data_IF_331817715331
#
_entry.id   IF_331817715331
#
_cell.length_a   1.000
_cell.length_b   1.000
_cell.length_c   1.000
_cell.angle_alpha   90.00
_cell.angle_beta   90.00
_cell.angle_gamma   90.00
#
_symmetry.space_group_name_H-M   'P 1'
#
loop_
_entity.id
_entity.type
_entity.pdbx_description
1 polymer ?
#
# COMPACT_ATOMS: atom_id res chain seq x y z
N UNK A 1 14.77 33.07 15.72
CA UNK A 1 14.82 31.47 14.61
C UNK A 1 13.59 30.67 15.05
N UNK A 2 12.40 30.72 15.76
CA UNK A 2 11.62 29.51 16.36
C UNK A 2 10.56 29.35 16.27
N UNK A 3 9.77 30.50 15.68
CA UNK A 3 8.33 29.80 15.46
C UNK A 3 7.52 29.19 14.44
N UNK A 4 8.02 29.96 13.28
CA UNK A 4 7.60 29.52 11.98
C UNK A 4 8.02 27.69 11.65
N UNK A 5 9.37 27.17 12.11
CA UNK A 5 9.79 25.88 11.66
C UNK A 5 8.83 24.81 12.80
N UNK A 6 8.30 25.52 13.53
CA UNK A 6 7.10 24.50 14.15
C UNK A 6 6.41 24.27 13.97
N UNK A 7 5.11 25.63 13.87
CA UNK A 7 4.04 25.77 12.82
C UNK A 7 4.31 25.09 11.91
N UNK A 8 5.12 24.67 10.49
CA UNK A 8 5.57 24.16 9.75
C UNK A 8 5.26 22.36 10.13
N UNK A 9 6.16 22.41 11.16
CA UNK A 9 6.18 20.97 10.99
C UNK A 9 4.92 20.11 11.85
N UNK A 10 4.04 21.06 12.55
CA UNK A 10 2.35 20.77 12.86
C UNK A 10 1.67 20.34 11.84
N UNK A 11 1.65 20.93 10.60
CA UNK A 11 1.09 21.09 10.16
C UNK A 11 0.79 20.08 9.50
N UNK A 12 2.35 19.62 8.48
CA UNK A 12 2.46 18.79 7.96
C UNK A 12 2.09 17.27 8.58
N UNK A 13 2.28 17.30 9.62
CA UNK A 13 1.87 16.12 10.60
C UNK A 13 0.33 15.97 10.70
N UNK A 14 -0.84 17.05 10.83
CA UNK A 14 -1.63 17.01 10.86
C UNK A 14 -2.41 16.62 8.98
N UNK A 15 -1.80 17.09 8.29
CA UNK A 15 -2.25 16.81 6.73
C UNK A 15 -1.85 15.16 6.32
N UNK A 16 -0.98 14.65 7.21
CA UNK A 16 -0.61 13.10 7.29
C UNK A 16 -1.25 12.48 8.01
N UNK A 17 -2.13 13.01 8.73
CA UNK A 17 -3.07 12.11 9.69
C UNK A 17 -4.41 12.22 8.87
N UNK A 18 -4.64 13.25 8.71
CA UNK A 18 -5.70 13.46 7.85
C UNK A 18 -5.76 12.57 6.40
N UNK A 19 -4.92 12.88 5.79
CA UNK A 19 -4.60 11.62 4.48
C UNK A 19 -4.61 10.43 5.19
N UNK A 20 -4.14 10.10 5.67
CA UNK A 20 -3.94 8.42 6.72
C UNK A 20 -5.58 7.86 6.61
N UNK A 21 -6.07 8.98 7.25
CA UNK A 21 -7.76 8.47 7.81
C UNK A 21 -8.74 8.49 6.66
N UNK A 22 -8.59 9.65 5.77
CA UNK A 22 -9.10 9.77 4.24
C UNK A 22 -9.13 8.23 3.76
N UNK A 23 -7.50 7.83 3.79
CA UNK A 23 -7.14 6.25 2.38
C UNK A 23 -8.33 5.39 3.53
N UNK A 24 -8.29 5.20 4.67
CA UNK A 24 -8.89 3.68 5.55
C UNK A 24 -10.61 4.45 5.43
N UNK A 25 -11.16 5.48 5.14
CA UNK A 25 -12.54 5.80 5.31
C UNK A 25 -12.76 5.08 3.75
N UNK A 26 -12.04 5.83 3.01
CA UNK A 26 -12.99 5.32 1.18
C UNK A 26 -12.41 3.45 1.33
N UNK A 27 -11.32 3.55 2.12
CA UNK A 27 -11.13 1.56 1.58
C UNK A 27 -12.01 0.71 2.77
N UNK A 28 -12.81 1.23 3.94
CA UNK A 28 -13.83 0.45 4.45
C UNK A 28 -15.41 0.89 3.82
N UNK A 29 -15.82 1.95 2.83
CA UNK A 29 -16.64 2.14 1.96
C UNK A 29 -16.58 1.04 0.94
N UNK A 30 -15.16 1.33 0.18
CA UNK A 30 -15.15 0.37 -0.58
C UNK A 30 -15.78 -1.18 -0.45
N UNK A 31 -14.91 -1.47 0.71
CA UNK A 31 -15.43 -2.92 1.03
C UNK A 31 -16.62 -3.15 1.47
N UNK A 32 -17.10 -2.45 2.10
CA UNK A 32 -19.07 -2.47 2.34
C UNK A 32 -19.68 -2.71 0.98
N UNK A 33 -19.46 -1.50 0.08
CA UNK A 33 -19.67 -1.91 -0.77
C UNK A 33 -20.00 -3.08 -1.77
N UNK A 34 -18.42 -3.35 -1.74
CA UNK A 34 -18.47 -4.45 -2.55
C UNK A 34 -18.83 -6.30 -1.61
N UNK A 35 -18.97 -6.15 -0.29
CA UNK A 35 -19.58 -7.05 0.48
C UNK A 35 -21.41 -6.71 0.04
N UNK A 36 -21.99 -5.46 0.09
CA UNK A 36 -23.28 -5.41 -0.22
C UNK A 36 -23.43 -5.77 -1.57
N UNK A 37 -23.16 -5.54 -2.51
CA UNK A 37 -23.22 -6.16 -4.01
C UNK A 37 -22.90 -7.54 -4.37
N UNK A 38 -22.35 -8.24 -3.57
CA UNK A 38 -22.04 -9.55 -3.71
C UNK A 38 -22.69 -11.12 -2.84
N UNK A 39 -23.52 -9.95 -1.25
CA UNK A 39 -23.74 -10.38 -0.04
C UNK A 39 -22.74 -11.35 0.40
N UNK A 40 -21.63 -11.26 0.68
CA UNK A 40 -20.42 -11.62 1.47
C UNK A 40 -20.77 -10.97 2.74
N UNK A 41 -20.57 -12.13 3.75
CA UNK A 41 -20.68 -11.45 5.33
C UNK A 41 -19.65 -11.66 5.76
N UNK A 42 -19.42 -10.92 6.87
CA UNK A 42 -18.31 -10.24 7.56
C UNK A 42 -17.55 -11.59 7.92
N UNK A 43 -17.78 -12.42 8.23
CA UNK A 43 -17.55 -13.71 8.80
C UNK A 43 -16.69 -14.63 7.31
N UNK A 44 -17.34 -14.42 6.53
CA UNK A 44 -17.37 -15.26 5.50
C UNK A 44 -15.56 -14.62 4.93
N UNK A 45 -15.74 -13.39 4.83
CA UNK A 45 -14.84 -12.54 4.36
C UNK A 45 -13.02 -12.38 5.92
N UNK A 46 -13.56 -12.16 6.68
CA UNK A 46 -12.72 -12.55 7.93
C UNK A 46 -11.89 -13.69 7.72
N UNK A 47 -12.81 -14.72 7.47
CA UNK A 47 -12.38 -16.50 7.18
C UNK A 47 -11.67 -16.18 6.15
N UNK A 48 -11.71 -15.75 5.20
CA UNK A 48 -11.35 -15.70 3.71
C UNK A 48 -9.94 -15.13 3.81
N UNK A 49 -9.68 -13.74 4.45
CA UNK A 49 -8.21 -13.33 4.61
C UNK A 49 -7.15 -14.03 5.63
N UNK A 50 -8.26 -14.88 6.87
CA UNK A 50 -6.93 -15.40 7.74
C UNK A 50 -6.43 -16.86 6.82
N UNK A 51 -7.60 -17.05 5.87
CA UNK A 51 -7.22 -18.74 5.30
C UNK A 51 -6.39 -18.24 4.20
N UNK A 52 -6.59 -17.25 3.42
CA UNK A 52 -5.73 -16.72 2.50
C UNK A 52 -6.81 -17.29 1.34
N UNK A 53 -8.05 -17.52 1.17
CA UNK A 53 -9.33 -18.35 0.12
C UNK A 53 -10.03 -17.48 -0.12
N UNK A 54 -10.03 -16.34 -1.25
CA UNK A 54 -11.25 -16.46 -1.85
C UNK A 54 -11.47 -16.50 -2.87
N UNK A 55 -11.17 -17.73 -3.30
CA UNK A 55 -11.72 -19.02 -4.26
C UNK A 55 -12.55 -19.62 -4.11
N UNK A 56 -13.02 -20.06 -2.70
CA UNK A 56 -13.77 -20.96 -2.06
C UNK A 56 -15.62 -21.02 -2.59
N UNK A 57 -15.99 -19.86 -2.82
CA UNK A 57 -16.79 -19.58 -3.53
C UNK A 57 -17.04 -18.35 -4.43
N UNK A 58 -18.19 -18.32 -5.26
CA UNK A 58 -18.41 -17.42 -6.12
C UNK A 58 -18.36 -16.30 -5.71
N UNK A 59 -19.50 -16.01 -4.15
CA UNK A 59 -19.40 -14.84 -4.07
C UNK A 59 -18.26 -13.84 -3.43
N UNK A 60 -17.57 -14.99 -2.75
CA UNK A 60 -16.12 -14.34 -2.47
C UNK A 60 -14.82 -14.09 -3.34
N UNK A 61 -14.74 -14.75 -4.85
CA UNK A 61 -14.14 -14.36 -6.26
C UNK A 61 -15.19 -12.71 -6.36
N UNK A 62 -16.18 -12.67 -7.03
CA UNK A 62 -16.92 -11.33 -6.81
C UNK A 62 -16.24 -10.29 -6.16
N UNK A 63 -16.39 -10.83 -4.81
CA UNK A 63 -15.82 -9.59 -3.83
C UNK A 63 -14.47 -9.38 -4.19
N UNK A 64 -13.49 -10.31 -4.37
CA UNK A 64 -12.24 -10.25 -4.56
C UNK A 64 -11.94 -8.99 -6.21
N UNK A 65 -13.07 -9.21 -6.87
CA UNK A 65 -13.15 -8.44 -8.54
C UNK A 65 -13.48 -7.08 -7.88
N UNK A 66 -14.62 -6.78 -7.66
CA UNK A 66 -15.21 -5.59 -7.30
C UNK A 66 -14.04 -4.58 -6.20
N UNK A 67 -13.49 -5.24 -5.44
CA UNK A 67 -12.13 -4.45 -4.64
C UNK A 67 -11.07 -4.44 -5.99
N UNK A 68 -10.99 -5.38 -6.69
CA UNK A 68 -9.58 -4.89 -7.69
C UNK A 68 -9.81 -4.18 -8.65
N UNK A 69 -11.06 -3.71 -9.43
CA UNK A 69 -11.91 -2.58 -10.02
C UNK A 69 -11.83 -1.22 -9.62
N UNK A 70 -12.10 -1.06 -8.08
CA UNK A 70 -12.22 -0.18 -7.43
C UNK A 70 -11.09 0.44 -7.41
N UNK A 71 -9.75 -0.09 -6.82
CA UNK A 71 -8.78 0.05 -6.60
C UNK A 71 -7.91 0.16 -7.93
N UNK A 72 -8.46 0.50 -9.36
CA UNK A 72 -8.38 0.00 -10.38
C UNK A 72 -6.88 -1.05 -11.17
N UNK A 73 -6.90 -2.29 -10.40
CA UNK A 73 -5.74 -2.91 -10.71
C UNK A 73 -6.36 -4.37 -11.88
N UNK A 74 -8.25 -4.46 -12.18
CA UNK A 74 -8.54 -4.90 -13.19
C UNK A 74 -9.70 -3.38 -13.78
N UNK A 75 -10.27 -3.88 -15.07
CA UNK A 75 -10.87 -2.87 -15.71
C UNK A 75 -12.34 -3.65 -15.31
N UNK A 76 -13.61 -3.10 -15.89
CA UNK A 76 -14.55 -4.21 -15.62
C UNK A 76 -14.74 -5.40 -16.66
N UNK A 77 -14.05 -5.26 -17.57
CA UNK A 77 -13.72 -6.46 -18.25
C UNK A 77 -12.86 -7.60 -18.00
N UNK A 78 -12.61 -7.41 -16.57
CA UNK A 78 -11.26 -8.34 -16.08
C UNK A 78 -9.81 -8.39 -16.63
N UNK A 79 -9.65 -7.40 -17.48
CA UNK A 79 -8.31 -6.82 -17.90
C UNK A 79 -7.29 -6.16 -16.89
N UNK A 80 -6.52 -7.11 -16.44
CA UNK A 80 -5.05 -6.32 -15.53
C UNK A 80 -4.51 -4.91 -15.84
N UNK A 81 -4.10 -4.04 -14.88
CA UNK A 81 -3.52 -3.00 -14.95
C UNK A 81 -2.16 -2.95 -14.39
N UNK A 82 -1.67 -3.79 -15.44
CA UNK A 82 -0.14 -3.83 -14.03
C UNK A 82 0.87 -3.11 -14.81
N UNK A 83 0.75 -1.60 -14.90
CA UNK A 83 1.63 -0.84 -15.11
C UNK A 83 2.41 0.04 -13.72
N UNK A 84 1.41 -0.05 -12.88
CA UNK A 84 1.92 0.85 -11.31
C UNK A 84 2.77 -0.74 -11.03
N UNK A 85 2.39 -1.46 -11.23
CA UNK A 85 3.53 -3.14 -10.65
C UNK A 85 5.11 -2.44 -11.30
N UNK A 86 4.59 -2.79 -12.73
CA UNK A 86 5.87 -2.31 -13.30
C UNK A 86 6.67 -1.25 -13.07
N UNK A 87 5.92 0.15 -12.74
CA UNK A 87 6.82 1.32 -12.28
C UNK A 87 7.24 1.13 -10.80
N UNK A 88 6.66 0.38 -9.80
CA UNK A 88 6.90 0.36 -8.85
C UNK A 88 7.97 -0.76 -8.39
N UNK A 89 8.61 -1.51 -9.49
CA UNK A 89 9.24 -2.98 -9.77
C UNK A 89 10.87 -1.96 -10.26
N UNK A 90 10.08 -0.98 -11.29
CA UNK A 90 11.38 -0.61 -11.62
C UNK A 90 12.33 0.12 -10.45
N UNK A 91 11.26 1.46 -9.88
CA UNK A 91 11.99 2.30 -8.97
C UNK A 91 12.26 1.36 -8.02
N UNK A 92 12.18 0.52 -7.32
CA UNK A 92 12.26 -0.15 -6.22
C UNK A 92 13.73 -0.91 -6.91
N UNK A 93 13.69 -1.11 -8.03
CA UNK A 93 15.30 -1.73 -8.29
C UNK A 93 16.71 -0.46 -8.60
N UNK A 94 15.78 0.54 -9.10
CA UNK A 94 16.92 1.51 -8.65
C UNK A 94 17.52 1.89 -7.75
N UNK A 95 16.78 1.90 -6.27
CA UNK A 95 16.73 2.54 -5.08
C UNK A 95 18.00 1.06 -5.07
N UNK A 96 17.10 0.01 -5.33
CA UNK A 96 18.40 -1.15 -4.21
C UNK A 96 19.67 -1.15 -4.95
N UNK A 97 19.71 -1.12 -6.42
CA UNK A 97 20.92 -0.77 -7.38
C UNK A 97 21.74 0.25 -6.09
N UNK A 98 20.97 1.53 -5.89
CA UNK A 98 22.19 2.48 -5.05
C UNK A 98 22.48 1.98 -3.82
N UNK A 99 21.60 1.03 -3.10
CA UNK A 99 22.18 0.40 -1.55
C UNK A 99 23.15 -0.36 -1.36
N UNK A 100 23.31 -1.10 -3.29
CA UNK A 100 24.11 -2.11 -3.11
C UNK A 100 25.82 -1.43 -3.38
N UNK A 101 25.43 0.29 -3.67
CA UNK A 101 26.76 0.54 -3.95
C UNK A 101 27.33 0.81 -2.72
N UNK A 102 26.59 1.21 -1.60
CA UNK A 102 27.01 1.69 -0.46
C UNK A 102 28.82 0.94 0.13
N UNK A 103 29.68 1.61 0.54
CA UNK A 103 31.00 1.25 0.83
C UNK A 103 31.26 2.03 2.21
N UNK A 104 31.69 1.06 2.95
CA UNK A 104 31.54 1.38 4.78
C UNK A 104 33.13 0.15 5.12
N UNK A 105 33.52 0.69 5.75
CA UNK A 105 34.97 0.10 6.15
C UNK A 105 34.29 -0.67 8.20
N UNK A 106 33.45 0.17 8.57
CA UNK A 106 32.57 -0.24 9.69
C UNK A 106 31.51 -0.80 9.15
N UNK A 107 31.35 -1.79 9.74
CA UNK A 107 30.02 -3.11 9.87
C UNK A 107 28.63 -2.08 10.66
N UNK A 108 28.84 -1.92 11.61
CA UNK A 108 27.63 -0.95 12.42
C UNK A 108 27.34 0.45 11.42
N UNK A 109 28.03 1.18 10.96
CA UNK A 109 28.29 2.14 10.09
C UNK A 109 27.58 1.14 8.70
N UNK A 110 27.90 0.36 7.61
CA UNK A 110 27.14 0.20 6.84
C UNK A 110 25.98 -0.90 6.92
N UNK A 111 25.76 -0.93 8.00
CA UNK A 111 24.02 -1.73 8.61
C UNK A 111 23.19 -0.42 8.84
N UNK A 112 23.42 0.84 9.24
CA UNK A 112 22.63 1.96 9.69
C UNK A 112 22.42 2.70 7.77
N UNK A 113 23.41 2.84 7.28
CA UNK A 113 23.13 3.43 5.93
C UNK A 113 22.56 2.55 4.99
N UNK A 114 22.21 0.96 4.78
CA UNK A 114 21.73 0.51 4.45
C UNK A 114 20.45 0.22 4.92
N UNK A 115 20.25 0.20 6.27
CA UNK A 115 18.90 0.43 6.90
C UNK A 115 18.11 1.61 6.05
N UNK A 116 18.71 2.58 6.00
CA UNK A 116 18.35 3.81 6.16
C UNK A 116 17.88 4.05 4.57
N UNK A 117 18.98 3.75 3.33
CA UNK A 117 18.72 3.20 1.95
C UNK A 117 17.24 2.40 1.64
N UNK A 118 17.41 1.43 2.09
CA UNK A 118 15.77 0.62 2.23
C UNK A 118 15.01 1.33 2.80
N UNK A 119 14.80 1.96 3.40
CA UNK A 119 13.71 2.53 3.45
C UNK A 119 13.03 3.71 2.51
N UNK A 120 13.96 3.93 1.82
CA UNK A 120 13.52 4.85 0.45
C UNK A 120 12.40 4.00 -0.60
N UNK A 121 12.72 2.70 0.03
CA UNK A 121 11.36 1.62 -0.71
C UNK A 121 10.07 1.94 -0.53
N UNK A 122 9.88 1.94 1.11
CA UNK A 122 8.46 2.60 1.57
C UNK A 122 7.65 3.66 0.82
N UNK A 123 8.47 4.48 0.43
CA UNK A 123 7.81 6.04 -0.27
C UNK A 123 7.69 5.67 -1.42
N UNK A 124 7.64 4.61 -2.40
CA UNK A 124 7.33 4.23 -3.09
C UNK A 124 5.63 3.86 -3.25
N UNK A 125 5.24 3.03 -2.28
CA UNK A 125 3.91 2.00 -1.79
C UNK A 125 3.45 3.20 -1.11
N UNK A 126 3.16 4.48 -0.67
CA UNK A 126 2.43 5.33 -0.23
C UNK A 126 2.32 6.19 -1.56
#
# INVERSE_FOLDING_TARGET
MSRFAFVLACSLLQAHLSLQASDMDKAKEDVEHCMSETKVSSDALKKAYKDDDFGSNEPLKCFQKCLMIKENKINKEGVANLEPVKNYHKKSLEIINKCNEIKSNNTCEYAYQLHKCMGELKKILA
#
